data_IF_325621423747
#
_entry.id   IF_325621423747
#
_cell.length_a   1.000
_cell.length_b   1.000
_cell.length_c   1.000
_cell.angle_alpha   90.00
_cell.angle_beta   90.00
_cell.angle_gamma   90.00
#
_symmetry.space_group_name_H-M   'P 1'
#
loop_
_entity.id
_entity.type
_entity.pdbx_description
1 polymer ?
#
# COMPACT_ATOMS: atom_id res chain seq x y z
N UNK A 1 -4.27 -13.94 5.89
CA UNK A 1 -4.79 -15.18 4.72
C UNK A 1 -4.86 -14.37 3.56
N UNK A 2 -4.39 -15.23 2.66
CA UNK A 2 -4.40 -14.66 1.59
C UNK A 2 -5.90 -14.50 1.05
N UNK A 3 -6.70 -13.33 0.22
CA UNK A 3 -7.86 -13.42 -0.23
C UNK A 3 -8.63 -13.62 -1.55
N UNK A 4 -8.40 -14.32 -2.05
CA UNK A 4 -9.03 -14.95 -3.72
C UNK A 4 -9.87 -13.25 -4.01
N UNK A 5 -9.70 -12.69 -5.07
CA UNK A 5 -10.83 -11.51 -5.72
C UNK A 5 -11.52 -12.32 -6.84
N UNK A 6 -12.67 -13.04 -7.16
CA UNK A 6 -13.40 -13.33 -8.25
C UNK A 6 -13.54 -11.55 -8.77
N UNK A 7 -14.31 -12.28 -10.09
CA UNK A 7 -14.43 -11.22 -11.07
C UNK A 7 -15.32 -12.27 -12.59
N UNK A 8 -15.88 -11.52 -13.19
CA UNK A 8 -17.04 -12.45 -13.63
C UNK A 8 -16.27 -13.53 -14.53
N UNK A 9 -15.04 -13.27 -14.90
CA UNK A 9 -14.29 -14.62 -15.63
C UNK A 9 -12.88 -14.86 -15.07
N UNK A 10 -12.45 -14.01 -14.10
CA UNK A 10 -11.15 -14.57 -13.49
C UNK A 10 -11.19 -14.95 -11.77
N UNK A 11 -10.48 -15.45 -11.34
CA UNK A 11 -10.52 -15.63 -9.93
C UNK A 11 -8.68 -15.47 -9.99
N UNK A 12 -8.26 -14.44 -8.96
CA UNK A 12 -6.91 -14.33 -9.12
C UNK A 12 -6.21 -13.89 -7.18
N UNK A 13 -5.35 -13.77 -7.03
CA UNK A 13 -4.38 -13.73 -6.00
C UNK A 13 -3.37 -12.62 -6.09
N UNK A 14 -2.87 -11.47 -5.92
CA UNK A 14 -2.42 -10.64 -6.85
C UNK A 14 -1.39 -10.15 -5.38
N UNK A 15 -0.21 -10.33 -5.25
CA UNK A 15 -0.08 -10.06 -4.04
C UNK A 15 2.33 -8.83 -4.17
N UNK A 16 2.09 -7.66 -4.03
CA UNK A 16 2.89 -7.38 -4.61
C UNK A 16 4.14 -6.52 -3.26
N UNK A 17 5.26 -6.25 -3.50
CA UNK A 17 6.31 -5.63 -2.31
C UNK A 17 6.88 -4.72 -3.22
N UNK A 18 6.33 -3.54 -2.65
CA UNK A 18 6.62 -2.42 -3.23
C UNK A 18 7.18 -1.78 -2.07
N UNK A 19 9.12 -1.46 -2.95
CA UNK A 19 9.84 -0.13 -1.77
C UNK A 19 10.28 1.03 -2.56
N UNK A 20 10.14 2.55 -2.09
CA UNK A 20 10.48 3.58 -2.88
C UNK A 20 11.19 4.41 -1.99
N UNK A 21 12.41 4.74 -2.45
CA UNK A 21 13.34 5.55 -1.91
C UNK A 21 12.91 7.00 -2.07
N UNK A 22 12.88 7.79 -0.52
CA UNK A 22 12.89 9.18 -0.97
C UNK A 22 13.95 9.83 -2.14
N UNK A 23 12.97 10.88 -2.30
CA UNK A 23 14.29 11.61 -3.43
C UNK A 23 15.37 12.07 -2.64
N UNK A 24 16.52 11.73 -3.55
CA UNK A 24 18.35 11.84 -3.29
C UNK A 24 18.39 10.93 -1.77
N UNK A 25 17.66 10.19 -1.64
CA UNK A 25 17.55 9.04 0.10
C UNK A 25 18.27 9.41 1.12
N UNK A 26 17.28 11.19 0.99
CA UNK A 26 17.41 12.01 2.12
C UNK A 26 16.38 11.13 3.40
N UNK A 27 16.89 11.07 4.33
CA UNK A 27 16.45 11.03 5.90
C UNK A 27 15.10 12.02 6.27
N UNK A 28 13.80 12.04 5.80
CA UNK A 28 13.16 13.11 5.50
C UNK A 28 11.74 12.21 6.11
N UNK A 29 11.70 10.60 6.36
CA UNK A 29 10.69 10.16 6.74
C UNK A 29 10.90 10.27 8.44
N UNK A 30 9.69 11.06 9.14
CA UNK A 30 10.01 11.17 10.51
C UNK A 30 8.55 10.50 10.95
N UNK A 31 8.14 10.52 12.09
CA UNK A 31 6.78 9.69 12.84
C UNK A 31 5.77 10.59 12.18
N UNK A 32 5.71 12.02 11.90
CA UNK A 32 4.17 12.57 11.40
C UNK A 32 4.21 12.18 9.82
N UNK A 33 5.64 12.43 9.11
CA UNK A 33 5.74 12.04 7.78
C UNK A 33 5.17 10.63 7.51
N UNK A 34 5.80 9.93 8.20
CA UNK A 34 4.62 8.26 8.09
C UNK A 34 3.46 7.86 8.35
N UNK A 35 2.80 8.89 9.49
CA UNK A 35 1.48 8.60 9.78
C UNK A 35 0.64 9.37 9.00
N UNK A 36 1.24 10.32 7.91
CA UNK A 36 0.68 10.89 6.82
C UNK A 36 0.51 10.05 5.57
N UNK A 37 1.83 9.15 5.19
CA UNK A 37 1.48 8.55 4.24
C UNK A 37 1.00 6.79 4.70
N UNK A 38 0.60 6.46 5.64
CA UNK A 38 -0.43 5.72 6.45
C UNK A 38 -1.42 6.02 6.01
N UNK A 39 -2.22 7.20 6.30
CA UNK A 39 -3.30 7.76 6.25
C UNK A 39 -3.85 7.58 4.48
N UNK A 40 -2.77 8.65 3.62
CA UNK A 40 -2.77 8.20 2.28
C UNK A 40 -3.33 7.15 1.86
N UNK A 41 -2.60 5.94 2.20
CA UNK A 41 -2.75 4.42 1.09
C UNK A 41 -3.94 4.39 1.76
N UNK A 42 -4.55 4.69 3.14
CA UNK A 42 -5.34 4.04 3.59
C UNK A 42 -7.11 4.62 2.84
N UNK A 43 -6.93 6.39 2.66
CA UNK A 43 -7.27 6.57 1.28
C UNK A 43 -7.73 6.46 -0.14
N UNK A 44 -6.11 5.91 -0.45
CA UNK A 44 -5.77 4.84 -1.70
C UNK A 44 -6.81 3.95 -1.39
N UNK A 45 -6.97 2.84 -0.80
CA UNK A 45 -7.26 1.86 -0.47
C UNK A 45 -8.63 1.70 -0.99
N UNK A 46 -9.32 2.72 -0.11
CA UNK A 46 -10.77 3.46 -0.25
C UNK A 46 -11.43 3.70 -1.97
N UNK A 47 -10.49 4.06 -2.40
CA UNK A 47 -10.64 4.63 -4.26
C UNK A 47 -10.36 3.81 -4.66
N UNK A 48 -9.27 2.52 -4.71
CA UNK A 48 -9.41 2.06 -5.70
C UNK A 48 -9.37 0.43 -4.96
N UNK A 49 -9.28 -0.74 -5.77
CA UNK A 49 -9.59 -2.11 -5.54
C UNK A 49 -7.98 -2.51 -5.17
N UNK A 50 -7.52 -2.04 -4.21
CA UNK A 50 -6.27 -2.28 -3.85
C UNK A 50 -6.01 -2.34 -2.50
N UNK A 51 -5.86 -3.57 -1.74
CA UNK A 51 -5.46 -4.02 0.00
C UNK A 51 -4.00 -3.79 0.12
N UNK A 52 -4.21 -2.75 1.15
CA UNK A 52 -2.55 -2.47 1.76
C UNK A 52 -2.59 -3.52 3.14
N UNK A 53 -1.32 -4.58 2.75
CA UNK A 53 -1.27 -5.68 4.37
C UNK A 53 -0.38 -4.88 4.99
N UNK A 54 0.75 -4.58 4.50
CA UNK A 54 1.74 -3.90 5.15
C UNK A 54 2.19 -2.37 4.92
N UNK A 55 1.98 -1.44 5.48
CA UNK A 55 2.19 -0.03 5.23
C UNK A 55 3.90 0.69 5.87
N UNK A 56 4.99 0.80 5.68
CA UNK A 56 6.09 1.53 6.63
C UNK A 56 6.20 0.52 8.11
N UNK A 57 6.79 1.18 8.76
CA UNK A 57 7.69 0.76 9.71
C UNK A 57 7.83 2.01 10.71
#
# INVERSE_FOLDING_TARGET
MSEYKHKSHNVSVLMYHFVCPAKYRRVVIDEEVDEVIKETCEEISKRYEIDFIEIGT
#
